data_IF_608951253514
#
_entry.id   IF_608951253514
#
_cell.length_a   1.000
_cell.length_b   1.000
_cell.length_c   1.000
_cell.angle_alpha   90.00
_cell.angle_beta   90.00
_cell.angle_gamma   90.00
#
_symmetry.space_group_name_H-M   'P 1'
#
loop_
_entity.id
_entity.type
_entity.pdbx_description
1 polymer ?
#
# COMPACT_ATOMS: atom_id res chain seq x y z
N UNK A 1 -26.64 1.34 21.18
CA UNK A 1 -26.13 2.07 19.84
C UNK A 1 -27.15 0.94 18.78
N UNK A 2 -27.93 1.46 17.60
CA UNK A 2 -27.54 0.96 16.80
C UNK A 2 -26.26 1.24 16.16
N UNK A 3 -25.68 0.27 15.49
CA UNK A 3 -24.30 0.31 14.44
C UNK A 3 -25.22 1.43 13.18
N UNK A 4 -24.51 2.21 13.01
CA UNK A 4 -24.66 3.06 11.72
C UNK A 4 -24.68 2.23 10.42
N UNK A 5 -25.91 2.54 9.55
CA UNK A 5 -25.76 1.86 8.07
C UNK A 5 -24.80 2.91 7.33
N UNK A 6 -24.44 2.05 6.21
CA UNK A 6 -23.83 2.73 5.15
C UNK A 6 -24.50 3.95 4.76
N UNK A 7 -25.78 3.45 4.58
CA UNK A 7 -26.92 4.46 3.78
C UNK A 7 -27.16 5.57 5.13
N UNK A 8 -26.83 5.46 6.17
CA UNK A 8 -26.83 7.02 7.09
C UNK A 8 -26.05 7.62 6.94
N UNK A 9 -24.94 6.82 6.54
CA UNK A 9 -23.42 7.52 6.88
C UNK A 9 -23.52 8.19 5.54
N UNK A 10 -23.63 7.84 4.11
CA UNK A 10 -23.76 8.41 3.10
C UNK A 10 -24.75 9.93 2.77
N UNK A 11 -26.16 9.69 3.89
CA UNK A 11 -26.57 10.36 3.91
C UNK A 11 -25.88 12.03 4.83
N UNK A 12 -25.13 11.51 5.76
CA UNK A 12 -24.25 12.38 6.47
C UNK A 12 -23.64 13.06 5.49
N UNK A 13 -23.09 12.18 4.58
CA UNK A 13 -22.16 12.94 3.84
C UNK A 13 -22.61 13.60 2.64
N UNK A 14 -24.14 13.60 2.16
CA UNK A 14 -25.07 14.69 0.81
C UNK A 14 -24.40 13.48 -0.22
N UNK A 15 -24.34 12.33 0.16
CA UNK A 15 -24.06 11.53 -0.89
C UNK A 15 -24.87 10.50 -1.15
N UNK A 16 -25.74 10.52 -2.52
CA UNK A 16 -27.09 9.83 -2.41
C UNK A 16 -26.14 8.45 -3.39
N UNK A 17 -27.37 7.82 -2.90
CA UNK A 17 -27.14 5.86 -3.71
C UNK A 17 -28.13 6.07 -4.71
N UNK A 18 -27.37 5.53 -5.96
CA UNK A 18 -28.57 5.55 -7.08
C UNK A 18 -28.11 3.96 -7.33
N UNK A 19 -29.40 3.27 -8.62
CA UNK A 19 -29.00 2.41 -8.76
C UNK A 19 -28.07 1.82 -9.34
N UNK A 20 -27.41 0.35 -9.43
CA UNK A 20 -26.58 0.10 -10.35
C UNK A 20 -26.42 -0.08 -11.89
N UNK A 21 -27.82 0.36 -12.82
CA UNK A 21 -27.56 0.42 -14.08
C UNK A 21 -27.75 2.27 -14.20
N UNK A 22 -27.94 3.15 -13.35
CA UNK A 22 -27.51 4.46 -13.72
C UNK A 22 -25.83 4.98 -13.45
N UNK A 23 -25.70 5.64 -14.25
CA UNK A 23 -24.22 6.55 -14.13
C UNK A 23 -24.26 7.43 -13.19
N UNK A 24 -23.35 7.06 -12.29
CA UNK A 24 -23.50 8.52 -10.79
C UNK A 24 -23.32 9.73 -11.54
N UNK A 25 -23.52 10.76 -11.04
CA UNK A 25 -22.76 11.95 -11.07
C UNK A 25 -22.41 12.61 -9.94
N UNK A 26 -21.81 13.95 -9.91
CA UNK A 26 -21.05 14.15 -8.83
C UNK A 26 -22.56 14.01 -7.39
N UNK A 27 -21.51 13.75 -6.46
CA UNK A 27 -22.52 13.85 -5.38
C UNK A 27 -23.25 12.44 -4.90
N UNK A 28 -23.54 11.32 -5.81
CA UNK A 28 -23.45 10.21 -6.01
C UNK A 28 -22.94 8.94 -6.23
N UNK A 29 -23.14 7.90 -5.63
CA UNK A 29 -22.56 6.49 -5.85
C UNK A 29 -23.35 5.54 -5.92
N UNK A 30 -22.34 4.59 -6.69
CA UNK A 30 -23.40 3.28 -6.63
C UNK A 30 -22.46 1.92 -6.01
N UNK A 31 -21.31 2.28 -5.47
CA UNK A 31 -20.45 1.45 -5.13
C UNK A 31 -20.69 0.65 -3.72
N UNK A 32 -21.83 0.82 -3.49
CA UNK A 32 -23.06 0.44 -1.78
C UNK A 32 -22.09 -0.90 -1.31
N UNK A 33 -21.94 -2.04 -2.14
CA UNK A 33 -21.16 -3.22 -1.88
C UNK A 33 -19.91 -3.25 -1.22
N UNK A 34 -19.18 -2.13 -2.20
CA UNK A 34 -17.56 -1.67 -1.62
C UNK A 34 -17.75 -1.21 -0.40
N UNK A 35 -18.44 -0.24 -0.31
CA UNK A 35 -18.96 0.89 1.16
C UNK A 35 -18.81 -0.55 2.33
N UNK A 36 -19.94 -1.06 2.31
CA UNK A 36 -20.22 -2.51 3.27
C UNK A 36 -19.15 -2.98 3.14
N UNK A 37 -18.46 -3.81 2.31
CA UNK A 37 -16.67 -4.35 2.53
C UNK A 37 -15.81 -3.52 3.48
N UNK A 38 -15.71 -2.47 3.02
CA UNK A 38 -14.66 -1.80 3.99
C UNK A 38 -15.59 -1.35 5.15
N UNK A 39 -16.45 -1.16 5.60
CA UNK A 39 -17.17 -1.16 6.97
C UNK A 39 -16.89 -2.28 8.03
N UNK A 40 -17.89 -3.44 6.89
CA UNK A 40 -17.56 -4.54 7.32
C UNK A 40 -16.08 -5.16 7.99
N UNK A 41 -15.36 -4.77 7.15
CA UNK A 41 -13.29 -5.35 7.44
C UNK A 41 -13.09 -4.40 8.32
N UNK A 42 -13.06 -2.87 8.01
CA UNK A 42 -12.32 -2.11 9.63
C UNK A 42 -12.90 -1.59 10.08
N UNK A 43 -14.22 -1.74 10.05
CA UNK A 43 -15.13 -1.04 10.99
C UNK A 43 -15.88 0.43 10.57
N UNK A 44 -16.98 1.07 11.75
CA UNK A 44 -17.71 2.00 10.65
C UNK A 44 -16.68 3.86 11.59
N UNK A 45 -15.62 3.61 12.17
CA UNK A 45 -14.54 4.41 12.41
C UNK A 45 -14.01 4.57 10.97
N UNK A 46 -13.17 3.66 10.90
CA UNK A 46 -12.44 3.20 9.41
C UNK A 46 -13.15 4.12 8.08
N UNK A 47 -14.53 3.66 8.01
CA UNK A 47 -15.53 3.85 7.21
C UNK A 47 -15.43 5.39 6.81
N UNK A 48 -16.00 5.71 8.32
CA UNK A 48 -16.16 6.99 8.27
C UNK A 48 -15.16 7.85 7.60
N UNK A 49 -13.62 7.46 8.08
CA UNK A 49 -12.23 8.29 7.74
C UNK A 49 -12.54 7.85 6.36
N UNK A 50 -12.63 7.53 5.59
CA UNK A 50 -12.81 7.52 4.08
C UNK A 50 -13.65 8.11 2.93
N UNK A 51 -14.87 8.19 4.46
CA UNK A 51 -15.78 8.94 3.68
C UNK A 51 -15.42 10.89 3.87
N UNK A 52 -14.98 10.86 4.92
CA UNK A 52 -14.24 12.47 5.25
C UNK A 52 -13.22 12.45 4.26
N UNK A 53 -12.60 11.72 3.86
CA UNK A 53 -11.44 11.70 2.66
C UNK A 53 -11.96 12.07 1.50
N UNK A 54 -13.10 11.55 0.86
CA UNK A 54 -13.79 11.38 -0.49
C UNK A 54 -14.86 12.27 -0.44
N UNK A 55 -15.69 12.95 0.58
CA UNK A 55 -16.76 13.37 0.93
C UNK A 55 -16.37 15.33 0.69
N UNK A 56 -15.67 15.06 1.97
CA UNK A 56 -15.28 16.76 2.00
C UNK A 56 -14.21 17.52 1.42
N UNK A 57 -13.44 16.02 0.51
CA UNK A 57 -12.35 17.21 -0.27
C UNK A 57 -12.95 17.16 -1.60
N UNK A 58 -12.30 18.74 -2.36
CA UNK A 58 -12.97 19.23 -3.16
C UNK A 58 -12.68 18.94 -4.37
N UNK A 59 -13.96 18.62 -5.00
CA UNK A 59 -13.45 17.87 -6.61
C UNK A 59 -13.63 16.32 -6.83
N UNK A 60 -14.11 15.83 -5.42
CA UNK A 60 -14.12 13.85 -5.44
C UNK A 60 -15.24 13.65 -5.52
N UNK A 61 -16.29 14.29 -5.57
CA UNK A 61 -17.81 13.72 -5.04
C UNK A 61 -18.44 12.65 -6.40
N UNK A 62 -17.98 13.05 -7.40
CA UNK A 62 -18.30 12.56 -8.77
C UNK A 62 -17.65 11.04 -8.81
N UNK A 63 -16.29 10.94 -7.97
CA UNK A 63 -15.13 9.97 -8.30
C UNK A 63 -15.24 8.82 -7.15
N UNK A 64 -16.70 8.67 -6.17
CA UNK A 64 -17.16 7.62 -5.63
C UNK A 64 -17.31 6.43 -5.91
N UNK A 65 -16.56 6.00 -6.65
CA UNK A 65 -16.38 4.38 -7.05
C UNK A 65 -15.74 3.43 -6.42
N UNK A 66 -15.56 2.29 -6.97
CA UNK A 66 -14.81 1.13 -6.38
C UNK A 66 -13.27 1.35 -6.10
N UNK A 67 -12.92 1.71 -6.98
CA UNK A 67 -11.47 2.04 -7.31
C UNK A 67 -11.13 2.89 -6.10
N UNK A 68 -11.76 4.57 -5.84
CA UNK A 68 -11.32 5.42 -5.35
C UNK A 68 -11.50 4.95 -3.85
N UNK A 69 -13.01 4.44 -3.17
CA UNK A 69 -13.16 3.93 -1.99
C UNK A 69 -12.12 3.02 -1.80
N UNK A 70 -11.15 2.17 -2.05
CA UNK A 70 -10.52 1.08 -2.12
C UNK A 70 -9.27 1.15 -1.46
N UNK A 71 -8.77 2.77 -2.65
CA UNK A 71 -7.06 3.58 -2.82
C UNK A 71 -7.40 4.63 -1.81
N UNK A 72 -8.59 5.07 -1.66
CA UNK A 72 -8.47 5.60 -0.21
C UNK A 72 -8.61 4.76 1.36
N UNK A 73 -9.01 3.74 1.19
CA UNK A 73 -8.65 2.87 2.28
C UNK A 73 -7.85 2.29 2.73
N UNK A 74 -7.09 1.82 1.70
CA UNK A 74 -5.50 1.41 1.53
C UNK A 74 -4.51 2.37 1.76
N UNK A 75 -4.38 3.99 1.34
CA UNK A 75 -4.04 4.68 1.41
C UNK A 75 -3.75 5.23 3.43
N UNK A 76 -5.40 5.20 3.99
CA UNK A 76 -5.41 5.46 5.43
C UNK A 76 -4.79 4.51 6.75
N UNK A 77 -4.98 3.07 5.81
CA UNK A 77 -4.01 2.54 6.47
C UNK A 77 -2.75 2.18 6.50
N UNK A 78 -2.02 2.65 4.88
CA UNK A 78 -0.78 2.40 5.12
C UNK A 78 -0.25 4.10 5.87
N UNK A 79 -1.02 4.71 5.86
CA UNK A 79 -0.28 6.25 6.61
C UNK A 79 -0.71 6.51 7.48
N UNK A 80 -1.10 5.85 8.67
CA UNK A 80 -2.16 6.20 10.19
C UNK A 80 -1.10 7.42 10.29
N UNK A 81 0.11 7.66 10.61
CA UNK A 81 0.58 9.03 11.49
C UNK A 81 -0.26 10.24 10.33
N UNK A 82 0.22 10.32 9.30
CA UNK A 82 -0.43 10.83 8.59
C UNK A 82 -2.29 11.16 8.61
N UNK A 83 -3.23 10.09 9.11
CA UNK A 83 -4.34 10.44 9.20
C UNK A 83 -4.35 11.07 10.87
N UNK A 84 -3.60 10.19 11.57
CA UNK A 84 -4.30 10.52 13.02
C UNK A 84 -3.21 11.65 13.19
N UNK A 85 -2.28 12.12 13.31
CA UNK A 85 -1.42 13.11 13.26
C UNK A 85 -1.53 14.49 12.95
N UNK A 86 -1.74 14.22 11.98
CA UNK A 86 -1.77 15.58 11.02
C UNK A 86 -2.67 15.46 9.86
N UNK A 87 -4.11 15.47 10.40
CA UNK A 87 -5.34 14.99 9.86
C UNK A 87 -5.62 16.37 8.90
N UNK A 88 -5.11 17.08 9.33
CA UNK A 88 -6.11 18.68 8.71
C UNK A 88 -4.57 18.63 7.17
N UNK A 89 -3.36 18.39 7.81
CA UNK A 89 -2.82 18.94 6.41
C UNK A 89 -3.20 17.53 5.03
N UNK A 90 -3.53 15.97 5.67
CA UNK A 90 -4.18 15.21 4.94
C UNK A 90 -5.42 15.93 4.09
N UNK A 91 -6.04 16.39 4.94
CA UNK A 91 -7.80 16.71 4.14
C UNK A 91 -7.08 18.24 2.93
N UNK A 92 -6.11 18.88 3.27
CA UNK A 92 -5.75 19.65 2.49
C UNK A 92 -4.84 19.26 1.17
N UNK A 93 -4.30 18.37 1.77
CA UNK A 93 -3.11 17.64 0.63
C UNK A 93 -4.38 17.05 -0.67
N UNK A 94 -5.31 16.20 0.11
CA UNK A 94 -6.49 15.62 -0.93
C UNK A 94 -6.96 16.98 -1.46
N UNK A 95 -7.39 17.49 -0.92
CA UNK A 95 -8.17 19.04 -1.51
C UNK A 95 -7.50 18.93 -3.01
N UNK A 96 -6.11 18.85 -2.93
CA UNK A 96 -4.81 19.08 -4.00
C UNK A 96 -4.58 18.02 -5.24
N UNK A 97 -5.22 17.10 -4.84
CA UNK A 97 -4.90 16.11 -5.60
C UNK A 97 -6.16 16.32 -7.05
N UNK A 98 -5.56 16.38 -8.12
CA UNK A 98 -6.55 16.00 -9.81
C UNK A 98 -6.92 14.80 -9.44
N UNK A 99 -7.88 14.60 -8.78
CA UNK A 99 -8.32 12.90 -8.85
C UNK A 99 -8.62 12.13 -10.05
N UNK A 100 -9.71 13.45 -10.00
CA UNK A 100 -10.91 12.87 -11.49
C UNK A 100 -9.58 12.12 -13.14
N UNK A 101 -8.66 13.52 -13.18
CA UNK A 101 -7.64 13.67 -13.92
C UNK A 101 -6.38 12.12 -13.92
N UNK A 102 -6.38 12.12 -12.80
CA UNK A 102 -6.02 10.56 -12.18
C UNK A 102 -6.48 9.58 -12.63
N UNK A 103 -7.63 9.35 -12.28
CA UNK A 103 -8.89 8.27 -12.38
C UNK A 103 -8.99 8.14 -13.64
N UNK A 104 -9.33 8.94 -14.73
CA UNK A 104 -9.36 8.83 -16.26
C UNK A 104 -7.90 8.49 -17.12
N UNK A 105 -6.96 8.82 -16.18
CA UNK A 105 -4.90 8.37 -16.98
C UNK A 105 -5.21 7.56 -16.66
N UNK A 106 -5.23 6.36 -15.60
CA UNK A 106 -5.25 5.20 -14.83
C UNK A 106 -6.04 3.82 -15.82
N UNK A 107 -7.12 4.78 -16.11
CA UNK A 107 -8.29 3.97 -16.51
C UNK A 107 -8.23 3.37 -18.40
N UNK A 108 -6.97 3.68 -18.68
CA UNK A 108 -6.57 3.59 -19.46
C UNK A 108 -5.51 2.49 -19.84
N UNK A 109 -4.96 2.05 -18.12
CA UNK A 109 -4.40 0.75 -17.72
C UNK A 109 -5.36 -0.13 -17.87
N UNK A 110 -6.87 -0.15 -17.93
CA UNK A 110 -7.89 -1.20 -17.52
C UNK A 110 -7.41 -2.25 -18.53
N UNK A 111 -8.05 -4.18 -17.62
CA UNK A 111 -7.68 -4.86 -18.16
C UNK A 111 -6.12 -5.01 -18.22
N UNK A 112 -5.10 -4.21 -18.11
CA UNK A 112 -3.58 -4.65 -17.85
C UNK A 112 -3.00 -4.62 -16.54
N UNK A 113 -3.66 -3.61 -15.48
CA UNK A 113 -3.30 -3.18 -14.41
C UNK A 113 -4.78 -3.21 -13.41
N UNK A 114 -4.60 -3.86 -12.22
CA UNK A 114 -5.33 -3.67 -10.98
C UNK A 114 -5.86 -2.03 -10.85
N UNK A 115 -7.11 -1.93 -10.76
CA UNK A 115 -7.02 -0.02 -11.17
C UNK A 115 -6.79 0.67 -9.63
N UNK A 116 -7.49 -0.17 -8.61
CA UNK A 116 -7.09 0.15 -7.14
C UNK A 116 -6.08 0.03 -6.54
N UNK A 117 -4.80 -0.71 -7.43
CA UNK A 117 -3.56 -0.59 -6.65
C UNK A 117 -2.88 0.17 -7.44
N UNK A 118 -3.59 0.82 -8.89
CA UNK A 118 -2.89 1.71 -9.65
C UNK A 118 -2.95 3.40 -9.39
N UNK A 119 -4.59 3.54 -8.59
CA UNK A 119 -4.67 4.71 -7.93
C UNK A 119 -4.33 4.89 -6.94
N UNK A 120 -4.29 3.89 -6.20
CA UNK A 120 -3.92 4.20 -4.60
C UNK A 120 -1.95 4.70 -4.64
N UNK A 121 -1.52 4.07 -5.76
CA UNK A 121 -0.08 4.17 -5.95
C UNK A 121 -0.02 5.69 -6.91
N UNK A 122 -0.67 6.27 -7.54
CA UNK A 122 -0.42 7.22 -8.44
C UNK A 122 -0.90 8.22 -6.60
N UNK A 123 -2.26 8.51 -6.29
CA UNK A 123 -2.25 9.23 -5.02
C UNK A 123 -0.94 9.52 -3.90
N UNK A 124 -0.76 8.02 -3.70
CA UNK A 124 0.42 8.19 -2.47
C UNK A 124 1.31 8.36 -3.18
N UNK A 125 2.12 8.87 -4.55
CA UNK A 125 2.53 9.45 -5.05
C UNK A 125 2.76 10.83 -4.99
N UNK A 126 1.51 11.60 -5.47
CA UNK A 126 1.03 12.75 -5.16
C UNK A 126 1.09 13.31 -3.89
N UNK A 127 0.84 12.46 -2.81
CA UNK A 127 0.41 13.12 -1.04
C UNK A 127 1.91 12.81 -1.21
N UNK A 128 2.80 11.59 -1.12
CA UNK A 128 4.31 11.89 -0.70
C UNK A 128 4.84 13.61 -1.35
N UNK A 129 4.32 14.16 -2.45
CA UNK A 129 5.54 15.72 -2.65
C UNK A 129 4.61 16.56 -1.87
N UNK A 130 3.36 16.19 -1.37
CA UNK A 130 3.21 17.41 -0.40
C UNK A 130 2.88 17.34 0.78
N UNK A 131 3.43 16.16 1.79
CA UNK A 131 3.61 15.81 2.98
C UNK A 131 5.07 16.34 3.52
N UNK A 132 5.82 16.88 2.61
CA UNK A 132 7.63 17.31 2.41
C UNK A 132 8.62 16.18 2.88
N UNK A 133 7.92 15.12 3.55
CA UNK A 133 8.67 13.96 3.32
C UNK A 133 8.76 13.00 1.86
N UNK A 134 8.73 13.95 1.25
CA UNK A 134 9.30 13.23 -0.27
C UNK A 134 10.20 13.04 -0.76
N UNK A 135 10.34 12.10 -1.82
CA UNK A 135 11.54 11.79 -2.48
C UNK A 135 11.49 12.65 -4.10
N UNK A 136 10.70 13.47 -4.11
CA UNK A 136 10.60 14.30 -4.76
C UNK A 136 11.54 15.61 -5.28
N UNK A 137 12.26 16.15 -4.13
CA UNK A 137 13.60 17.26 -3.67
C UNK A 137 14.86 16.16 -3.65
N UNK A 138 14.62 15.07 -3.44
CA UNK A 138 15.95 14.36 -3.54
C UNK A 138 16.11 13.76 -4.93
N UNK A 139 16.96 14.30 -5.77
CA UNK A 139 17.69 13.64 -6.86
C UNK A 139 18.22 12.30 -6.18
N UNK A 140 17.27 11.37 -6.89
CA UNK A 140 17.62 9.58 -6.22
C UNK A 140 19.01 9.43 -6.92
N UNK A 141 19.88 9.37 -5.58
CA UNK A 141 21.12 9.08 -5.17
C UNK A 141 21.53 7.14 -6.05
N UNK A 142 22.42 6.98 -6.67
CA UNK A 142 22.51 5.67 -6.38
C UNK A 142 22.30 4.76 -4.81
N UNK A 143 22.85 5.35 -3.97
CA UNK A 143 22.86 5.23 -2.48
C UNK A 143 21.51 5.14 -2.22
N UNK A 144 20.20 6.31 -2.14
CA UNK A 144 19.68 6.44 -1.70
C UNK A 144 18.62 5.28 -2.39
N UNK A 145 18.63 5.03 -3.86
CA UNK A 145 18.28 4.25 -4.61
C UNK A 145 18.49 2.25 -4.43
N UNK A 146 19.54 1.98 -3.77
CA UNK A 146 20.58 1.15 -3.04
C UNK A 146 19.52 0.74 -1.90
N UNK A 147 19.43 1.62 -1.16
CA UNK A 147 18.67 1.69 0.16
C UNK A 147 17.31 1.35 0.13
N UNK A 148 16.62 1.71 -0.83
CA UNK A 148 15.17 1.64 -1.09
C UNK A 148 14.86 0.68 -1.77
N UNK A 149 15.42 -0.15 -2.96
CA UNK A 149 15.07 -0.91 -3.59
C UNK A 149 16.26 -2.15 -3.57
N UNK A 150 17.47 -1.94 -2.48
CA UNK A 150 18.16 -3.27 -2.27
C UNK A 150 17.95 -4.01 -1.62
N UNK A 151 18.04 -4.78 -2.15
CA UNK A 151 17.65 -6.33 -0.90
C UNK A 151 18.21 -5.99 0.36
N UNK A 152 17.43 -5.66 1.38
CA UNK A 152 17.93 -6.24 2.80
C UNK A 152 18.94 -6.81 3.09
N UNK A 153 20.43 -6.12 3.47
CA UNK A 153 21.53 -6.81 3.43
C UNK A 153 21.07 -7.40 5.14
N UNK A 154 21.31 -8.10 5.44
CA UNK A 154 21.70 -8.99 7.17
C UNK A 154 23.12 -8.23 7.34
N UNK A 155 21.96 -7.72 8.87
CA UNK A 155 23.67 -7.18 9.62
C UNK A 155 24.77 -7.95 9.19
N UNK A 156 26.59 -7.76 9.59
CA UNK A 156 27.57 -8.12 9.78
C UNK A 156 27.38 -9.78 10.64
N UNK A 157 26.46 -9.67 12.00
CA UNK A 157 25.71 -10.38 13.20
C UNK A 157 24.75 -11.25 12.60
N UNK A 158 23.95 -10.99 11.98
CA UNK A 158 22.80 -11.99 11.47
C UNK A 158 23.23 -12.96 9.80
N UNK A 159 24.21 -12.29 9.45
CA UNK A 159 24.74 -12.72 7.87
C UNK A 159 25.46 -13.93 8.53
N UNK A 160 26.21 -13.93 10.03
CA UNK A 160 27.32 -15.06 10.38
C UNK A 160 26.02 -15.66 10.99
N UNK A 161 24.78 -15.28 11.83
CA UNK A 161 24.10 -16.64 12.15
C UNK A 161 23.18 -16.87 10.98
N UNK A 162 22.98 -16.38 9.89
CA UNK A 162 22.45 -17.14 8.86
C UNK A 162 23.71 -18.17 8.54
N UNK A 163 24.63 -17.85 8.33
CA UNK A 163 25.80 -18.75 7.85
C UNK A 163 26.08 -19.94 8.52
N UNK A 164 26.00 -20.07 9.84
CA UNK A 164 25.81 -20.75 11.17
C UNK A 164 24.79 -22.11 11.25
N UNK A 165 23.86 -21.24 10.88
CA UNK A 165 22.25 -22.20 10.32
C UNK A 165 22.44 -23.08 8.77
N UNK A 166 23.06 -22.36 8.09
CA UNK A 166 23.60 -22.76 6.58
C UNK A 166 24.79 -24.26 7.04
N UNK A 167 25.67 -23.81 7.63
CA UNK A 167 26.47 -24.90 7.82
C UNK A 167 25.81 -26.31 8.49
N UNK A 168 25.02 -25.95 9.19
CA UNK A 168 24.47 -26.93 9.98
C UNK A 168 23.60 -27.92 9.33
N UNK A 169 22.65 -27.19 8.33
CA UNK A 169 22.24 -27.99 7.37
C UNK A 169 23.02 -28.55 6.22
N UNK A 170 23.96 -27.98 5.80
CA UNK A 170 24.97 -28.75 5.24
C UNK A 170 25.66 -29.88 5.71
N UNK A 171 25.69 -29.65 6.78
CA UNK A 171 26.72 -30.94 7.71
C UNK A 171 25.56 -32.08 7.52
N UNK A 172 23.90 -31.94 7.85
CA UNK A 172 22.80 -32.98 7.86
C UNK A 172 22.71 -33.45 6.77
N UNK A 173 22.95 -32.29 5.37
CA UNK A 173 22.50 -33.13 4.25
C UNK A 173 23.93 -33.96 3.69
N UNK A 174 23.16 -35.11 2.80
CA UNK A 174 24.24 -35.91 1.82
C UNK A 174 25.17 -34.99 1.05
N UNK A 175 26.03 -35.50 0.83
CA UNK A 175 27.05 -35.62 -0.65
C UNK A 175 26.61 -34.58 -1.60
N UNK A 176 26.54 -33.71 -2.52
CA UNK A 176 25.67 -33.31 -3.38
C UNK A 176 24.63 -32.27 -3.18
N UNK A 177 23.91 -33.10 -2.13
CA UNK A 177 22.72 -32.28 -1.75
C UNK A 177 22.22 -31.00 -0.81
N UNK A 178 23.10 -30.31 -1.09
CA UNK A 178 23.46 -29.03 -0.73
C UNK A 178 22.65 -28.00 -1.31
N UNK A 179 23.29 -28.02 -3.18
CA UNK A 179 23.01 -27.14 -3.54
C UNK A 179 21.35 -27.37 -4.27
N UNK A 180 20.76 -28.27 -4.33
CA UNK A 180 19.44 -28.87 -4.71
C UNK A 180 18.37 -27.96 -3.91
N UNK A 181 18.99 -28.36 -2.38
CA UNK A 181 18.06 -27.82 -1.21
C UNK A 181 18.16 -26.28 -1.06
N UNK A 182 19.16 -25.37 -1.40
CA UNK A 182 19.62 -24.19 -1.51
C UNK A 182 18.44 -23.33 -2.32
N UNK A 183 18.10 -24.17 -3.70
CA UNK A 183 17.08 -23.59 -4.65
C UNK A 183 16.03 -23.52 -4.35
N UNK A 184 15.93 -24.53 -3.60
CA UNK A 184 14.11 -25.10 -3.09
C UNK A 184 13.61 -24.97 -1.94
N UNK A 185 14.38 -24.65 -1.01
CA UNK A 185 13.90 -24.20 0.61
C UNK A 185 14.51 -23.10 1.16
N UNK A 186 15.39 -22.60 0.79
CA UNK A 186 16.47 -21.43 1.35
C UNK A 186 15.81 -19.81 1.02
N UNK A 187 15.51 -19.85 -0.05
CA UNK A 187 15.20 -18.33 -0.26
C UNK A 187 16.27 -17.38 -0.69
N UNK A 188 17.56 -18.09 -0.29
CA UNK A 188 18.69 -17.41 -1.13
C UNK A 188 19.51 -18.16 -1.86
N UNK A 189 20.20 -17.34 -2.74
CA UNK A 189 20.72 -17.67 -4.00
C UNK A 189 21.88 -18.08 -3.47
N UNK A 190 23.10 -19.52 -3.94
CA UNK A 190 24.02 -19.74 -3.55
C UNK A 190 25.45 -18.55 -3.44
N UNK A 191 25.41 -17.84 -4.58
CA UNK A 191 26.38 -16.94 -3.63
C UNK A 191 26.46 -16.25 -2.61
N UNK A 192 25.07 -15.97 -2.42
CA UNK A 192 25.04 -15.63 -0.45
C UNK A 192 25.01 -16.52 0.46
N UNK A 193 24.12 -17.77 0.22
CA UNK A 193 24.53 -18.77 1.08
C UNK A 193 26.37 -19.25 1.53
N UNK A 194 27.55 -19.28 0.40
CA UNK A 194 28.36 -19.18 0.39
C UNK A 194 29.26 -17.92 1.06
N UNK A 195 28.25 -17.12 0.52
CA UNK A 195 29.19 -15.71 1.56
C UNK A 195 29.34 -15.82 3.24
N UNK A 196 28.17 -15.71 3.63
CA UNK A 196 27.00 -16.41 4.79
C UNK A 196 28.07 -17.18 5.62
N UNK A 197 28.24 -18.52 4.55
CA UNK A 197 28.25 -19.32 5.31
C UNK A 197 30.38 -19.31 6.06
N UNK A 198 30.81 -18.66 4.69
CA UNK A 198 31.94 -18.07 4.93
C UNK A 198 32.65 -17.17 6.48
N UNK A 199 31.49 -16.14 6.08
CA UNK A 199 31.53 -14.93 6.90
C UNK A 199 31.52 -16.07 9.24
N UNK A 200 30.53 -16.94 8.68
CA UNK A 200 30.47 -17.73 9.54
C UNK A 200 31.56 -19.08 10.29
N UNK A 201 32.13 -18.79 9.12
CA UNK A 201 33.91 -19.67 9.58
C UNK A 201 34.77 -18.65 10.09
N UNK A 202 34.69 -17.91 9.28
CA UNK A 202 35.87 -15.91 10.37
C UNK A 202 35.50 -15.58 11.34
N UNK A 203 34.34 -16.01 11.95
CA UNK A 203 33.82 -15.39 13.15
C UNK A 203 33.59 -16.69 14.32
N UNK A 204 34.24 -17.99 14.20
CA UNK A 204 34.31 -18.85 14.93
C UNK A 204 36.09 -19.30 15.11
#
# INVERSE_FOLDING_TARGET
>A
MSKASVETICSEFEIEIVPANVYPEPGQTRAVATMRNIMRKYGEGHFRLVMTTLGETKGNNALIDEASLWATSDLIRACPDWVENRTSEWLEWWDRIPLGTIMITINQLRGKVHQRYALAGAIYFVLSQYSREGMSERVPSAGLIRRAFGRVKLSPDEAIEAGRKLLKVKASLPHGQFGPWLEKKSGVCHSTAMKYMRLAKQAA
#
